data_IF_444793110417
#
_entry.id   IF_444793110417
#
_cell.length_a   1.000
_cell.length_b   1.000
_cell.length_c   1.000
_cell.angle_alpha   90.00
_cell.angle_beta   90.00
_cell.angle_gamma   90.00
#
_symmetry.space_group_name_H-M   'P 1'
#
loop_
_entity.id
_entity.type
_entity.pdbx_description
1 polymer ?
#
# COMPACT_ATOMS: atom_id res chain seq x y z
N UNK A 1 11.89 -7.70 22.67
CA UNK A 1 13.12 -8.51 21.95
C UNK A 1 12.84 -7.17 20.53
N UNK A 2 14.42 -6.96 20.04
CA UNK A 2 15.44 -6.41 19.35
C UNK A 2 15.03 -6.79 17.79
N UNK A 3 14.60 -6.06 16.88
CA UNK A 3 14.41 -6.31 15.41
C UNK A 3 15.38 -6.03 15.27
N UNK A 4 16.88 -6.77 14.46
CA UNK A 4 18.12 -6.49 13.44
C UNK A 4 17.73 -5.76 12.48
N UNK A 5 16.62 -5.02 11.88
CA UNK A 5 16.33 -4.08 10.75
C UNK A 5 16.08 -3.01 11.23
N UNK A 6 16.03 -2.55 12.38
CA UNK A 6 15.23 -1.52 13.00
C UNK A 6 16.98 -0.56 13.18
N UNK A 7 17.01 0.66 12.45
CA UNK A 7 17.86 1.66 11.92
C UNK A 7 17.81 2.76 13.39
N UNK A 8 16.83 2.21 14.43
CA UNK A 8 16.17 3.42 15.07
C UNK A 8 16.73 2.68 16.68
N UNK A 9 17.72 3.46 17.01
CA UNK A 9 17.95 3.06 18.46
C UNK A 9 16.87 3.02 19.63
N UNK A 10 16.85 1.69 20.38
CA UNK A 10 15.73 1.54 21.63
C UNK A 10 15.55 2.67 22.26
N UNK A 11 14.06 3.27 22.95
CA UNK A 11 14.14 4.19 23.97
C UNK A 11 14.53 3.58 25.09
N UNK A 12 15.26 4.60 26.22
CA UNK A 12 15.39 4.36 27.09
C UNK A 12 14.38 4.72 28.07
N UNK A 13 13.96 4.18 29.09
CA UNK A 13 12.98 4.35 30.34
C UNK A 13 13.23 5.70 31.16
N UNK A 14 14.58 6.53 30.41
CA UNK A 14 14.56 7.93 30.85
C UNK A 14 14.23 8.46 30.08
N UNK A 15 14.36 8.67 29.17
CA UNK A 15 13.68 8.96 27.36
C UNK A 15 12.11 9.16 27.38
N UNK A 16 11.91 7.94 27.84
CA UNK A 16 10.25 7.19 27.97
C UNK A 16 9.59 8.48 28.91
N UNK A 17 10.28 8.49 30.22
CA UNK A 17 9.87 9.02 31.47
C UNK A 17 9.28 10.95 30.79
N UNK A 18 10.30 10.93 30.18
CA UNK A 18 10.79 12.67 29.81
C UNK A 18 9.64 12.89 28.82
N UNK A 19 8.92 11.84 28.05
CA UNK A 19 8.45 12.21 26.82
C UNK A 19 7.18 11.70 27.66
N UNK A 20 6.59 11.17 28.85
CA UNK A 20 5.40 11.36 29.19
C UNK A 20 5.40 12.41 30.31
N UNK A 21 5.88 13.14 30.85
CA UNK A 21 6.24 14.78 31.10
C UNK A 21 6.17 15.48 30.57
N UNK A 22 6.92 15.80 29.16
CA UNK A 22 5.94 16.85 27.97
C UNK A 22 4.74 16.30 27.57
N UNK A 23 4.22 15.31 27.28
CA UNK A 23 2.64 14.99 27.00
C UNK A 23 1.98 15.69 28.04
N UNK A 24 1.86 15.53 29.33
CA UNK A 24 1.33 15.99 30.70
C UNK A 24 1.62 17.71 30.77
N UNK A 25 2.31 17.83 30.51
CA UNK A 25 2.66 19.33 30.32
C UNK A 25 2.19 20.31 29.25
N UNK A 26 1.68 19.80 28.21
CA UNK A 26 1.41 20.34 26.74
C UNK A 26 -0.43 20.77 27.14
N UNK A 27 -0.50 21.66 27.35
CA UNK A 27 -2.09 22.06 27.24
C UNK A 27 -3.21 22.27 26.23
N UNK A 28 -1.92 22.12 25.10
CA UNK A 28 -2.56 22.04 23.30
C UNK A 28 -2.64 20.29 23.22
N UNK A 29 -2.40 19.12 23.87
CA UNK A 29 -2.09 17.80 24.02
C UNK A 29 -2.74 17.53 24.76
N UNK A 30 -3.91 17.80 25.18
CA UNK A 30 -4.59 17.53 26.59
C UNK A 30 -5.37 15.79 25.87
N UNK A 31 -5.70 14.79 26.67
CA UNK A 31 -6.53 13.26 26.88
C UNK A 31 -7.68 13.65 26.66
N UNK A 32 -8.57 13.10 25.49
CA UNK A 32 -9.97 13.42 25.41
C UNK A 32 -10.58 12.92 26.36
N UNK A 33 -11.29 13.09 26.77
CA UNK A 33 -12.34 12.45 28.40
C UNK A 33 -13.54 11.57 27.26
N UNK A 34 -13.88 10.37 27.87
CA UNK A 34 -14.91 9.60 27.26
C UNK A 34 -16.14 10.70 27.11
N UNK A 35 -16.69 11.86 27.77
CA UNK A 35 -18.06 12.73 26.76
C UNK A 35 -18.13 13.56 25.51
N UNK A 36 -16.23 13.60 25.75
CA UNK A 36 -15.86 14.39 24.60
C UNK A 36 -16.17 13.07 23.37
N UNK A 37 -15.28 12.62 23.40
CA UNK A 37 -14.82 11.27 22.57
C UNK A 37 -16.62 10.51 22.17
N UNK A 38 -17.75 11.15 23.27
CA UNK A 38 -18.95 10.17 22.96
C UNK A 38 -19.58 11.75 22.00
N UNK A 39 -19.61 12.90 21.90
CA UNK A 39 -19.82 13.54 21.06
C UNK A 39 -19.16 14.18 19.75
N UNK A 40 -18.37 12.77 19.44
CA UNK A 40 -17.38 13.11 18.02
C UNK A 40 -18.56 12.20 17.00
N UNK A 41 -18.26 13.28 16.29
CA UNK A 41 -19.08 13.04 14.82
C UNK A 41 -17.70 12.47 13.34
N UNK A 42 -18.71 11.50 12.96
CA UNK A 42 -17.72 11.29 11.61
C UNK A 42 -17.35 12.39 10.64
N UNK A 43 -15.82 11.97 10.25
CA UNK A 43 -15.16 13.33 9.86
C UNK A 43 -15.74 13.84 8.20
N UNK A 44 -16.86 12.82 7.43
CA UNK A 44 -17.88 13.02 6.55
C UNK A 44 -18.19 13.71 6.51
N UNK A 45 -19.07 13.65 8.02
CA UNK A 45 -20.12 14.50 8.06
C UNK A 45 -19.76 16.00 8.75
N UNK A 46 -18.73 16.07 8.85
CA UNK A 46 -17.93 17.32 9.51
C UNK A 46 -17.48 18.13 8.31
N UNK A 47 -17.10 17.43 7.94
CA UNK A 47 -16.33 18.01 6.33
C UNK A 47 -16.57 17.53 5.08
N UNK A 48 -17.53 17.30 4.80
CA UNK A 48 -18.21 16.73 3.59
C UNK A 48 -17.42 17.38 2.19
N UNK A 49 -17.41 18.52 1.71
CA UNK A 49 -16.64 18.59 0.83
C UNK A 49 -14.62 18.17 0.61
N UNK A 50 -14.03 18.50 1.77
CA UNK A 50 -12.87 18.32 1.87
C UNK A 50 -12.80 16.36 2.11
N UNK A 51 -13.78 15.62 2.82
CA UNK A 51 -14.11 13.94 2.43
C UNK A 51 -14.31 13.78 0.61
N UNK A 52 -15.32 14.17 0.49
CA UNK A 52 -15.36 14.07 -1.33
C UNK A 52 -14.07 14.17 -2.38
N UNK A 53 -13.17 15.74 -1.88
CA UNK A 53 -12.34 15.94 -2.71
C UNK A 53 -11.58 14.98 -2.36
N UNK A 54 -10.87 14.37 -1.00
CA UNK A 54 -9.93 13.03 -0.75
C UNK A 54 -10.56 11.52 -0.84
N UNK A 55 -11.51 11.48 -1.06
CA UNK A 55 -12.09 10.10 -1.01
C UNK A 55 -11.94 9.74 -2.36
N UNK A 56 -10.65 9.28 -2.01
CA UNK A 56 -9.75 7.95 -3.17
C UNK A 56 -10.76 7.24 -3.81
N UNK A 57 -11.14 7.24 -5.33
CA UNK A 57 -11.70 5.95 -5.71
C UNK A 57 -10.91 4.54 -5.74
N UNK A 58 -11.36 3.52 -5.09
CA UNK A 58 -10.31 2.37 -4.62
C UNK A 58 -9.84 1.97 -6.08
N UNK A 59 -7.91 2.49 -5.77
CA UNK A 59 -7.19 1.72 -6.37
C UNK A 59 -7.18 2.31 -8.03
N UNK A 60 -6.96 1.37 -8.76
CA UNK A 60 -6.90 0.85 -10.31
C UNK A 60 -8.18 0.38 -10.32
N UNK A 61 -9.29 1.16 -11.76
CA UNK A 61 -10.40 0.41 -11.92
C UNK A 61 -10.12 -0.74 -12.31
N UNK A 62 -10.85 -1.45 -11.52
CA UNK A 62 -11.41 -2.88 -12.06
C UNK A 62 -11.50 -3.23 -13.48
N UNK A 63 -10.37 -4.03 -14.00
CA UNK A 63 -10.34 -4.20 -15.30
C UNK A 63 -11.41 -5.32 -15.69
N UNK A 64 -12.39 -5.65 -16.53
CA UNK A 64 -13.44 -6.12 -16.93
C UNK A 64 -12.53 -7.95 -17.24
N UNK A 65 -11.57 -8.43 -17.66
CA UNK A 65 -10.70 -8.77 -18.21
C UNK A 65 -9.35 -8.86 -17.66
N UNK A 66 -9.21 -8.92 -16.24
CA UNK A 66 -7.71 -9.04 -15.93
C UNK A 66 -6.98 -10.51 -16.51
N UNK A 67 -5.33 -10.00 -17.02
CA UNK A 67 -4.59 -10.80 -17.52
C UNK A 67 -4.49 -11.81 -16.12
N UNK A 68 -4.35 -13.09 -16.56
CA UNK A 68 -4.02 -14.57 -15.52
C UNK A 68 -2.76 -14.82 -15.56
N UNK A 69 -2.54 -14.76 -14.43
CA UNK A 69 -1.26 -15.59 -13.87
C UNK A 69 -0.94 -16.66 -14.21
N UNK A 70 -0.84 -17.69 -15.29
CA UNK A 70 -0.78 -18.98 -14.79
C UNK A 70 1.28 -19.63 -14.97
N UNK A 71 1.25 -20.55 -14.89
CA UNK A 71 2.75 -21.55 -14.59
C UNK A 71 2.67 -22.12 -15.94
N UNK A 72 3.37 -22.04 -16.53
CA UNK A 72 3.55 -22.48 -18.36
C UNK A 72 5.22 -22.90 -17.99
N UNK A 73 5.00 -24.17 -18.35
CA UNK A 73 6.62 -24.26 -19.33
C UNK A 73 6.68 -24.15 -20.55
N UNK A 74 8.12 -23.67 -21.05
CA UNK A 74 8.29 -22.59 -22.41
C UNK A 74 9.49 -23.47 -22.74
N UNK A 75 9.96 -23.68 -23.94
CA UNK A 75 11.26 -24.12 -24.30
C UNK A 75 12.27 -22.96 -23.85
N UNK A 76 13.63 -23.53 -23.90
CA UNK A 76 14.98 -22.02 -23.24
C UNK A 76 14.60 -21.40 -24.36
N UNK A 77 14.70 -21.79 -25.52
CA UNK A 77 15.19 -21.08 -26.82
C UNK A 77 14.40 -20.13 -27.25
N UNK A 78 13.07 -20.19 -27.11
CA UNK A 78 11.82 -19.40 -26.37
C UNK A 78 11.96 -18.55 -26.24
N UNK A 79 12.36 -18.67 -24.43
CA UNK A 79 12.22 -18.22 -23.46
C UNK A 79 13.18 -16.60 -23.88
N UNK A 80 14.78 -17.41 -24.70
CA UNK A 80 15.75 -16.69 -24.52
C UNK A 80 15.40 -15.51 -25.93
N UNK A 81 15.13 -16.10 -26.60
CA UNK A 81 14.41 -15.39 -28.21
C UNK A 81 13.80 -14.07 -27.77
N UNK A 82 12.46 -14.16 -27.10
CA UNK A 82 12.10 -13.06 -26.64
C UNK A 82 12.40 -12.45 -25.66
N UNK A 83 13.63 -12.74 -24.25
CA UNK A 83 14.15 -11.77 -23.50
C UNK A 83 15.20 -11.40 -24.10
N UNK A 84 15.68 -11.35 -25.60
CA UNK A 84 16.93 -10.98 -26.28
C UNK A 84 15.62 -9.32 -27.02
N UNK A 85 14.28 -9.11 -27.06
CA UNK A 85 14.11 -7.90 -27.27
C UNK A 85 13.87 -7.23 -26.87
N UNK A 86 14.68 -7.54 -25.01
CA UNK A 86 14.31 -6.27 -24.37
C UNK A 86 13.31 -6.25 -23.24
N UNK A 87 13.05 -4.95 -23.03
CA UNK A 87 11.62 -4.24 -22.00
C UNK A 87 10.72 -4.73 -23.22
N UNK A 88 9.59 -5.36 -22.28
CA UNK A 88 8.01 -5.89 -23.02
C UNK A 88 8.09 -7.09 -23.31
N UNK A 89 9.07 -8.05 -23.55
CA UNK A 89 9.28 -9.22 -24.08
C UNK A 89 8.02 -10.14 -23.82
N UNK A 90 7.68 -9.77 -21.95
CA UNK A 90 6.76 -10.97 -21.86
C UNK A 90 5.24 -10.44 -22.60
N UNK A 91 4.90 -8.85 -22.99
CA UNK A 91 3.64 -8.47 -23.38
C UNK A 91 3.82 -9.06 -25.18
N UNK A 92 5.27 -9.21 -25.70
CA UNK A 92 5.61 -9.82 -27.27
C UNK A 92 4.94 -11.17 -27.39
N UNK A 93 5.47 -12.00 -26.42
CA UNK A 93 5.40 -13.65 -26.35
C UNK A 93 4.00 -13.73 -25.84
N UNK A 94 3.06 -12.81 -25.22
CA UNK A 94 1.55 -12.73 -24.89
C UNK A 94 1.02 -12.76 -26.14
N UNK A 95 1.28 -11.79 -27.03
CA UNK A 95 0.62 -11.40 -28.52
C UNK A 95 0.72 -12.60 -29.52
N UNK A 96 2.06 -13.36 -29.63
CA UNK A 96 2.40 -14.34 -29.88
C UNK A 96 1.24 -15.34 -29.75
N UNK A 97 1.26 -15.99 -28.36
CA UNK A 97 0.56 -16.50 -27.96
C UNK A 97 -0.90 -16.59 -28.51
N UNK A 98 -2.08 -15.18 -27.64
CA UNK A 98 -2.63 -14.60 -28.50
C UNK A 98 -3.43 -15.07 -30.30
N UNK A 99 -2.32 -14.84 -31.01
CA UNK A 99 -2.63 -15.00 -32.04
C UNK A 99 -2.35 -16.47 -32.40
N UNK A 100 -1.58 -17.30 -31.88
CA UNK A 100 -1.82 -19.11 -32.38
C UNK A 100 -3.09 -19.49 -32.49
N UNK A 101 -2.99 -20.42 -33.59
CA UNK A 101 -4.48 -21.39 -33.89
C UNK A 101 -4.14 -22.49 -33.07
N UNK A 102 -5.34 -22.58 -32.35
CA UNK A 102 -5.68 -23.98 -31.22
C UNK A 102 -6.43 -24.80 -32.56
N UNK A 103 -6.14 -25.66 -32.92
CA UNK A 103 -6.27 -26.90 -33.86
C UNK A 103 -7.78 -27.34 -33.10
#
# INVERSE_FOLDING_TARGET
MNNPKSRVRPLTDAEEGEIQRQIVDDPDDAETTDEQLAQARPFAEVFPELFESIRRTRGRPAVEKPKQVVSIRLDQDVISKFKATGKGWQARINEVLKNAKVG
#
